data_IF_790167471288
#
_entry.id   IF_790167471288
#
_cell.length_a   1.000
_cell.length_b   1.000
_cell.length_c   1.000
_cell.angle_alpha   90.00
_cell.angle_beta   90.00
_cell.angle_gamma   90.00
#
_symmetry.space_group_name_H-M   'P 1'
#
loop_
_entity.id
_entity.type
_entity.pdbx_description
1 polymer ?
#
# COMPACT_ATOMS: atom_id res chain seq x y z
N UNK A 1 -23.85 41.08 6.23
CA UNK A 1 -22.76 40.24 6.97
C UNK A 1 -23.50 38.69 7.21
N UNK A 2 -23.60 38.12 6.81
CA UNK A 2 -22.36 36.57 6.80
C UNK A 2 -23.03 36.14 7.59
N UNK A 3 -23.03 34.52 7.30
CA UNK A 3 -23.16 33.06 8.13
C UNK A 3 -24.99 32.93 7.50
N UNK A 4 -25.32 31.97 6.57
CA UNK A 4 -25.21 30.72 6.74
C UNK A 4 -25.19 30.21 5.38
N UNK A 5 -24.20 29.77 5.07
CA UNK A 5 -23.78 29.09 3.85
C UNK A 5 -22.98 27.99 4.12
N UNK A 6 -23.43 27.00 3.61
CA UNK A 6 -23.09 25.57 3.86
C UNK A 6 -23.52 24.71 4.92
N UNK A 7 -24.85 24.27 4.52
CA UNK A 7 -25.02 22.57 5.12
C UNK A 7 -25.11 21.99 3.99
N UNK A 8 -23.83 21.85 3.06
CA UNK A 8 -23.39 20.56 2.44
C UNK A 8 -22.74 19.66 2.78
N UNK A 9 -23.35 18.45 4.23
CA UNK A 9 -22.24 17.43 4.39
C UNK A 9 -23.39 16.54 4.76
N UNK A 10 -22.82 15.42 4.63
CA UNK A 10 -23.48 13.88 3.96
C UNK A 10 -23.97 13.84 3.04
N UNK A 11 -23.55 13.00 1.74
CA UNK A 11 -22.90 12.00 1.85
C UNK A 11 -22.53 11.68 0.71
N UNK A 12 -21.35 11.94 0.20
CA UNK A 12 -20.32 11.34 -0.67
C UNK A 12 -20.08 9.83 -0.32
N UNK A 13 -21.20 9.19 -0.43
CA UNK A 13 -20.71 7.43 -0.21
C UNK A 13 -20.37 7.43 -1.62
N UNK A 14 -18.86 7.18 -1.83
CA UNK A 14 -18.03 6.75 -2.77
C UNK A 14 -18.27 5.19 -2.38
N UNK A 15 -19.85 4.71 -2.84
CA UNK A 15 -19.16 2.92 -3.35
C UNK A 15 -18.75 3.21 -4.50
N UNK A 16 -17.17 3.01 -3.91
CA UNK A 16 -16.43 2.66 -5.10
C UNK A 16 -16.68 1.32 -5.43
N UNK A 17 -17.75 1.27 -6.76
CA UNK A 17 -17.79 -0.10 -7.49
C UNK A 17 -16.56 -0.78 -7.58
N UNK A 18 -15.92 -1.56 -6.64
CA UNK A 18 -15.50 -2.34 -6.59
C UNK A 18 -15.29 -3.81 -7.57
N UNK A 19 -14.48 -2.88 -9.07
CA UNK A 19 -14.50 -3.76 -9.87
C UNK A 19 -12.77 -4.78 -8.76
N UNK A 20 -13.00 -5.52 -8.32
CA UNK A 20 -11.95 -6.46 -7.57
C UNK A 20 -11.44 -6.64 -8.18
N UNK A 21 -9.75 -5.72 -8.33
CA UNK A 21 -8.60 -6.17 -8.85
C UNK A 21 -8.24 -7.91 -9.12
N UNK A 22 -8.17 -8.14 -10.17
CA UNK A 22 -7.85 -9.88 -10.36
C UNK A 22 -6.93 -10.06 -8.98
N UNK A 23 -7.34 -11.48 -8.93
CA UNK A 23 -6.18 -11.76 -8.18
C UNK A 23 -4.72 -12.41 -8.74
N UNK A 24 -3.79 -11.22 -8.23
CA UNK A 24 -2.40 -11.94 -8.70
C UNK A 24 -2.19 -13.08 -8.24
N UNK A 25 -1.23 -13.80 -8.35
CA UNK A 25 -0.09 -14.63 -7.98
C UNK A 25 0.93 -13.88 -7.05
N UNK A 26 2.06 -14.73 -6.00
CA UNK A 26 3.15 -14.13 -5.42
C UNK A 26 4.24 -14.14 -6.98
N UNK A 27 4.45 -15.47 -7.80
CA UNK A 27 5.00 -15.22 -8.78
C UNK A 27 5.15 -13.98 -9.90
N UNK A 28 3.47 -13.74 -10.36
CA UNK A 28 3.59 -12.79 -11.04
C UNK A 28 3.85 -11.36 -10.12
N UNK A 29 3.83 -11.31 -8.97
CA UNK A 29 4.72 -9.67 -7.98
C UNK A 29 5.97 -10.28 -8.48
N UNK A 30 6.61 -11.40 -8.28
CA UNK A 30 7.63 -11.48 -8.16
C UNK A 30 8.66 -10.91 -9.47
N UNK A 31 7.93 -11.40 -10.74
CA UNK A 31 8.29 -11.24 -11.95
C UNK A 31 8.13 -9.72 -12.71
N UNK A 32 7.37 -8.74 -11.60
CA UNK A 32 6.54 -7.31 -11.54
C UNK A 32 7.14 -6.71 -10.76
N UNK A 33 8.76 -6.85 -10.20
CA UNK A 33 9.01 -5.97 -9.29
C UNK A 33 8.71 -4.26 -8.93
N UNK A 34 8.49 -3.45 -10.42
CA UNK A 34 8.20 -2.21 -9.89
C UNK A 34 6.61 -2.07 -9.54
N UNK A 35 5.61 -2.71 -10.34
CA UNK A 35 4.70 -2.84 -9.44
C UNK A 35 4.40 -3.55 -8.61
N UNK A 36 4.71 -4.44 -7.96
CA UNK A 36 4.82 -4.98 -6.48
C UNK A 36 5.38 -3.65 -5.65
N UNK A 37 6.50 -2.77 -5.99
CA UNK A 37 6.70 -1.70 -5.10
C UNK A 37 5.97 -0.75 -4.88
N UNK A 38 4.99 -0.29 -6.34
CA UNK A 38 3.76 0.55 -6.13
C UNK A 38 2.49 0.03 -5.46
N UNK A 39 2.60 -1.11 -5.94
CA UNK A 39 1.03 -1.94 -4.85
C UNK A 39 1.79 -1.81 -3.15
N UNK A 40 2.86 -2.30 -2.70
CA UNK A 40 3.16 -2.54 -1.63
C UNK A 40 3.06 -0.99 -0.62
N UNK A 41 3.41 0.36 -1.40
CA UNK A 41 3.22 1.40 -1.22
C UNK A 41 1.63 1.86 -0.97
N UNK A 42 0.80 1.42 -1.99
CA UNK A 42 -0.54 1.61 -1.77
C UNK A 42 -1.17 0.58 -0.53
N UNK A 43 -0.64 -0.85 -0.50
CA UNK A 43 -1.40 -1.41 0.78
C UNK A 43 -1.06 -1.35 2.08
N UNK A 44 0.67 -0.12 2.18
CA UNK A 44 0.44 0.19 3.42
C UNK A 44 -0.56 1.68 3.52
N UNK A 45 -0.36 1.91 2.56
CA UNK A 45 -0.86 3.38 2.65
C UNK A 45 -2.86 3.39 3.06
N UNK A 46 -3.26 2.42 2.72
CA UNK A 46 -4.62 2.00 2.98
C UNK A 46 -4.90 1.15 4.00
N UNK A 47 -3.43 0.56 4.13
CA UNK A 47 -4.21 -0.45 5.62
C UNK A 47 -4.64 -1.77 4.67
N UNK A 48 -4.78 -2.23 3.74
CA UNK A 48 -5.37 -2.82 3.01
C UNK A 48 -5.06 -4.80 3.20
N UNK A 49 -5.85 -5.50 3.57
CA UNK A 49 -5.41 -6.83 3.77
C UNK A 49 -6.03 -8.02 2.32
N UNK A 50 -6.58 -6.87 1.66
CA UNK A 50 -6.59 -7.77 -0.03
C UNK A 50 -5.80 -8.84 0.03
N UNK A 51 -5.83 -10.30 -1.03
CA UNK A 51 -5.37 -11.22 -1.41
C UNK A 51 -3.76 -10.23 -2.09
N UNK A 52 -3.96 -9.50 -3.00
CA UNK A 52 -3.01 -8.89 -4.01
C UNK A 52 -1.74 -8.02 -3.13
N UNK A 53 -2.71 -7.48 -1.72
CA UNK A 53 -1.68 -6.98 -0.64
C UNK A 53 -0.61 -7.99 0.29
N UNK A 54 -1.67 -9.23 0.56
CA UNK A 54 -0.87 -10.16 0.97
C UNK A 54 0.05 -11.09 0.11
N UNK A 55 -0.27 -11.05 -0.74
CA UNK A 55 0.76 -11.25 -2.05
C UNK A 55 2.07 -10.72 -2.26
N UNK A 56 1.46 -9.10 -2.59
CA UNK A 56 2.61 -8.22 -2.19
C UNK A 56 3.49 -8.25 -1.46
N UNK A 57 3.41 -8.41 -0.42
CA UNK A 57 4.13 -8.72 1.11
C UNK A 57 4.91 -10.05 0.50
N UNK A 58 4.43 -10.71 0.13
CA UNK A 58 5.35 -11.85 -0.22
C UNK A 58 6.27 -11.63 -0.90
N UNK A 59 6.21 -11.71 -2.12
CA UNK A 59 7.01 -11.22 -3.07
C UNK A 59 7.94 -10.11 -2.90
N UNK A 60 7.40 -8.89 -1.89
CA UNK A 60 8.09 -7.80 -1.48
C UNK A 60 9.90 -8.34 -1.07
N UNK A 61 9.38 -9.67 0.23
CA UNK A 61 9.86 -10.14 1.00
C UNK A 61 11.43 -11.03 -0.10
N UNK A 62 11.15 -11.50 -1.24
CA UNK A 62 11.79 -11.95 -2.46
C UNK A 62 12.36 -11.51 -3.07
N UNK A 63 12.33 -10.11 -3.67
CA UNK A 63 13.27 -9.00 -4.50
C UNK A 63 13.92 -8.22 -4.00
N UNK A 64 13.46 -8.29 -2.38
CA UNK A 64 14.78 -6.86 -1.64
C UNK A 64 15.78 -7.28 -2.17
N UNK A 65 16.23 -8.08 -2.25
CA UNK A 65 17.71 -8.58 -2.17
C UNK A 65 18.11 -8.07 -3.82
N UNK A 66 17.25 -8.33 -4.61
CA UNK A 66 17.83 -8.08 -6.12
C UNK A 66 16.86 -6.60 -6.67
N UNK A 67 16.07 -6.40 -5.95
CA UNK A 67 15.36 -4.97 -6.93
C UNK A 67 15.43 -4.09 -5.54
N UNK A 68 16.56 -3.14 -5.85
CA UNK A 68 17.07 -1.68 -4.81
C UNK A 68 15.89 -0.96 -4.15
N UNK A 69 14.92 -0.54 -4.93
CA UNK A 69 13.65 0.64 -4.55
C UNK A 69 13.03 -0.75 -3.47
N UNK A 70 13.28 -2.08 -3.20
CA UNK A 70 12.35 -2.66 -2.32
C UNK A 70 13.08 -2.78 -1.28
N UNK A 71 14.18 -3.07 -1.45
CA UNK A 71 15.24 -3.07 -0.29
C UNK A 71 15.61 -1.71 0.56
N UNK A 72 15.43 -0.22 0.17
CA UNK A 72 15.43 0.73 0.31
C UNK A 72 14.01 1.13 1.19
N UNK A 73 13.00 0.73 1.14
CA UNK A 73 11.58 0.49 1.92
C UNK A 73 11.64 0.16 2.88
N UNK A 74 12.19 -1.14 2.76
CA UNK A 74 12.27 -1.76 4.00
C UNK A 74 13.38 -1.48 5.12
N UNK A 75 14.70 -0.77 4.74
CA UNK A 75 15.47 -0.14 5.66
C UNK A 75 15.39 1.16 6.16
N UNK A 76 13.80 1.74 5.34
CA UNK A 76 13.35 2.68 5.78
C UNK A 76 12.48 2.50 6.90
N UNK A 77 11.54 1.18 7.20
CA UNK A 77 10.64 1.38 7.77
C UNK A 77 11.35 0.66 9.02
N UNK A 78 12.10 -0.37 8.82
CA UNK A 78 13.68 -1.00 10.09
C UNK A 78 14.02 0.90 10.79
N UNK A 79 14.41 1.46 10.31
CA UNK A 79 14.82 2.58 10.71
C UNK A 79 13.46 3.58 11.41
N UNK A 80 12.63 3.63 11.15
CA UNK A 80 11.45 4.51 11.28
C UNK A 80 10.44 3.14 12.58
N UNK A 81 11.19 2.20 12.52
CA UNK A 81 10.67 1.20 13.91
C UNK A 81 11.71 1.53 14.94
N UNK A 82 12.93 1.58 14.69
CA UNK A 82 13.81 1.75 15.83
C UNK A 82 13.47 3.11 16.35
N UNK A 83 13.38 3.88 15.60
CA UNK A 83 13.09 5.48 15.99
C UNK A 83 12.16 5.57 16.87
N UNK A 84 10.80 4.88 16.79
CA UNK A 84 9.65 4.88 17.45
C UNK A 84 9.70 4.11 18.54
N UNK A 85 10.70 2.76 19.18
CA UNK A 85 11.15 2.27 19.78
C UNK A 85 12.33 2.71 20.68
N UNK A 86 12.87 3.70 20.50
CA UNK A 86 13.75 4.59 20.85
C UNK A 86 15.24 3.84 20.96
N UNK A 87 15.55 2.53 19.98
CA UNK A 87 16.81 2.03 19.95
C UNK A 87 17.60 2.80 18.50
#
# INVERSE_FOLDING_TARGET
>A
MKYITLIILSSLSFVLTGCKEETKSVDWWINHPKETVDKYKECKKTGSDSDNCKNVKRAGLIIADTYPPMSEIYKQEARDLRKKLGI
#
